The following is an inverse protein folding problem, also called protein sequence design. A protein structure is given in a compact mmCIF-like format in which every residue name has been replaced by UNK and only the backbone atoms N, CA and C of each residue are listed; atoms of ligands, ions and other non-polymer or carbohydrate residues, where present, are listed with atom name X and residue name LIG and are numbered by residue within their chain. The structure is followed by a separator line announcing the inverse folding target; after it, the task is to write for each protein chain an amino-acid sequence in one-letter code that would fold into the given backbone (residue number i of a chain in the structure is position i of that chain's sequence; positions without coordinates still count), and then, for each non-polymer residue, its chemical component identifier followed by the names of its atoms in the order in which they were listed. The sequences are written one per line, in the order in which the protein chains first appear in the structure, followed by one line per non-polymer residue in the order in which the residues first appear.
data_IF_531064071715
#
_entry.id   IF_531064071715
#
_cell.length_a   1.000
_cell.length_b   1.000
_cell.length_c   1.000
_cell.angle_alpha   90.00
_cell.angle_beta   90.00
_cell.angle_gamma   90.00
#
_symmetry.space_group_name_H-M   'P 1'
#
loop_
_entity.id
_entity.type
_entity.pdbx_description
1 polymer ?
#
# COMPACT_ATOMS: atom_id res chain seq x y z
N UNK A 1 41.95 3.20 8.30
CA UNK A 1 42.36 2.47 7.72
C UNK A 1 40.69 1.49 8.13
N UNK A 2 40.35 0.52 6.97
CA UNK A 2 39.29 -0.11 6.79
C UNK A 2 39.60 -1.64 6.49
N UNK A 3 37.97 -2.02 6.89
CA UNK A 3 38.09 -3.78 5.99
C UNK A 3 38.07 -3.34 4.31
N UNK A 4 39.08 -4.27 3.61
CA UNK A 4 38.91 -4.00 1.98
C UNK A 4 37.50 -4.94 2.18
N UNK A 5 36.92 -3.92 0.66
CA UNK A 5 35.39 -4.29 0.56
C UNK A 5 35.32 -5.51 0.19
N UNK A 6 36.03 -6.01 -0.67
CA UNK A 6 36.08 -7.66 -1.35
C UNK A 6 36.22 -8.53 -0.08
N UNK A 7 37.02 -8.31 1.63
CA UNK A 7 36.65 -8.98 2.61
C UNK A 7 35.43 -9.04 3.19
N UNK A 8 35.10 -7.94 2.92
CA UNK A 8 33.72 -7.94 3.67
C UNK A 8 32.34 -8.62 2.83
N UNK A 9 32.53 -8.12 1.50
CA UNK A 9 31.45 -8.89 0.66
C UNK A 9 31.73 -10.76 1.10
N UNK A 10 33.02 -11.09 0.82
CA UNK A 10 32.77 -12.25 0.90
C UNK A 10 32.80 -12.77 2.46
N UNK A 11 33.47 -11.91 3.57
CA UNK A 11 32.25 -12.46 4.81
C UNK A 11 31.08 -12.23 4.93
N UNK A 12 30.09 -11.49 4.27
CA UNK A 12 29.27 -11.30 4.55
C UNK A 12 28.26 -12.15 3.57
N UNK A 13 29.01 -12.97 2.60
CA UNK A 13 28.20 -13.82 1.48
C UNK A 13 28.49 -15.56 2.43
N UNK A 14 29.47 -15.60 3.33
CA UNK A 14 29.75 -16.69 3.82
C UNK A 14 28.90 -16.76 5.07
N UNK A 15 28.41 -15.68 6.03
CA UNK A 15 27.38 -15.28 6.93
C UNK A 15 25.87 -15.37 6.29
N UNK A 16 25.51 -14.73 5.14
CA UNK A 16 24.44 -15.05 4.47
C UNK A 16 23.88 -16.21 4.50
N UNK A 17 24.97 -17.15 3.85
CA UNK A 17 24.85 -18.95 3.64
C UNK A 17 24.73 -19.74 4.84
N UNK A 18 25.39 -19.45 5.57
CA UNK A 18 25.55 -19.45 7.29
C UNK A 18 24.23 -19.51 8.10
N UNK A 19 23.45 -18.56 7.72
CA UNK A 19 22.49 -18.02 8.27
C UNK A 19 21.02 -18.82 7.82
N UNK A 20 21.23 -19.36 6.60
CA UNK A 20 19.86 -20.03 5.45
C UNK A 20 19.59 -20.97 6.60
N UNK A 21 20.93 -21.86 7.15
CA UNK A 21 20.56 -23.28 7.50
C UNK A 21 20.18 -23.43 8.92
N UNK A 22 20.29 -22.28 10.00
CA UNK A 22 20.41 -22.32 11.03
C UNK A 22 18.88 -21.95 11.39
N UNK A 23 18.09 -21.34 10.44
CA UNK A 23 16.47 -21.39 10.29
C UNK A 23 15.99 -22.14 10.20
N UNK A 24 15.77 -23.55 10.76
CA UNK A 24 15.14 -24.46 11.03
C UNK A 24 14.93 -25.26 12.36
N UNK A 25 13.13 -25.67 12.60
CA UNK A 25 13.12 -26.58 14.00
C UNK A 25 13.46 -28.21 13.42
N UNK A 26 13.73 -28.53 12.18
CA UNK A 26 13.51 -30.25 12.04
C UNK A 26 15.58 -30.66 12.74
N UNK A 27 15.79 -29.40 12.87
CA UNK A 27 17.55 -29.73 13.97
C UNK A 27 17.67 -29.50 14.95
N UNK A 28 17.61 -30.47 16.05
CA UNK A 28 17.50 -30.52 17.46
C UNK A 28 19.23 -29.76 18.05
N UNK A 29 19.77 -30.27 18.61
CA UNK A 29 20.73 -29.25 19.92
C UNK A 29 21.85 -30.60 18.90
N UNK A 30 22.95 -30.30 18.52
CA UNK A 30 24.26 -30.60 17.27
C UNK A 30 25.33 -31.10 18.81
N UNK A 31 25.12 -30.89 20.45
CA UNK A 31 26.18 -31.06 21.05
C UNK A 31 27.15 -30.19 21.42
N UNK A 32 28.54 -30.94 20.91
CA UNK A 32 29.60 -30.26 20.87
C UNK A 32 29.71 -28.60 19.85
N UNK A 33 28.77 -28.79 18.71
CA UNK A 33 28.86 -27.72 18.19
C UNK A 33 28.06 -26.77 18.39
N UNK A 34 27.24 -26.84 19.09
CA UNK A 34 26.26 -25.94 19.83
C UNK A 34 26.85 -24.85 20.69
N UNK A 35 28.22 -25.40 21.29
CA UNK A 35 29.30 -24.96 22.30
C UNK A 35 30.04 -23.68 21.56
N UNK A 36 30.67 -23.44 20.01
CA UNK A 36 31.51 -22.95 19.27
C UNK A 36 30.70 -22.42 17.98
N UNK A 37 29.68 -23.20 17.53
CA UNK A 37 28.82 -22.47 16.48
C UNK A 37 27.38 -22.19 16.35
N UNK A 38 26.96 -21.25 16.15
CA UNK A 38 25.45 -21.11 16.20
C UNK A 38 24.89 -22.17 15.19
N UNK A 39 24.52 -23.03 16.35
CA UNK A 39 22.89 -24.12 15.74
C UNK A 39 22.15 -23.58 15.40
N UNK A 40 21.02 -24.19 14.73
CA UNK A 40 19.91 -23.89 15.00
C UNK A 40 18.87 -24.11 16.13
N UNK A 41 19.48 -25.08 17.43
CA UNK A 41 18.93 -24.93 18.32
C UNK A 41 19.04 -23.23 19.05
N UNK A 42 20.39 -22.93 19.23
CA UNK A 42 20.91 -22.04 19.22
C UNK A 42 20.24 -20.30 18.68
N UNK A 43 20.11 -20.50 17.52
CA UNK A 43 19.43 -19.34 16.61
C UNK A 43 17.63 -19.65 17.09
N UNK A 44 17.46 -20.67 17.69
CA UNK A 44 16.15 -20.52 18.07
C UNK A 44 15.69 -19.49 19.35
N UNK A 45 16.56 -19.88 20.07
CA UNK A 45 16.47 -19.22 21.70
C UNK A 45 17.03 -17.22 20.80
N UNK A 46 17.63 -17.05 20.13
CA UNK A 46 17.75 -15.70 19.66
C UNK A 46 16.83 -15.23 18.83
N UNK A 47 15.65 -15.97 18.35
CA UNK A 47 14.76 -15.45 17.42
C UNK A 47 13.10 -15.58 18.65
N UNK A 48 13.34 -16.21 20.00
CA UNK A 48 12.09 -16.69 20.71
C UNK A 48 12.45 -15.27 21.80
N UNK A 49 10.84 -15.17 21.68
CA UNK A 49 10.15 -13.69 22.47
C UNK A 49 9.53 -14.44 23.90
N UNK A 50 10.55 -15.46 24.56
CA UNK A 50 10.27 -15.83 26.17
C UNK A 50 11.00 -14.90 26.13
N UNK A 51 10.45 -14.95 27.86
CA UNK A 51 11.45 -13.92 28.67
C UNK A 51 12.73 -14.15 29.13
N UNK A 52 13.14 -15.63 29.33
CA UNK A 52 14.36 -16.09 29.54
C UNK A 52 15.33 -16.35 28.18
N UNK A 53 14.49 -15.67 26.76
CA UNK A 53 15.51 -15.98 25.78
C UNK A 53 15.53 -14.63 25.47
N UNK A 54 15.25 -13.87 25.54
CA UNK A 54 15.08 -11.91 25.45
C UNK A 54 16.46 -11.94 25.30
N UNK A 55 17.38 -11.21 24.10
CA UNK A 55 18.59 -10.68 24.46
C UNK A 55 19.69 -11.64 24.75
N UNK A 56 19.50 -12.89 24.20
CA UNK A 56 20.53 -14.14 23.85
C UNK A 56 20.98 -14.14 22.95
N UNK A 57 21.97 -14.99 22.23
CA UNK A 57 22.86 -15.29 21.81
C UNK A 57 22.54 -14.73 19.90
N UNK A 58 23.19 -13.36 20.43
CA UNK A 58 23.50 -12.53 18.99
C UNK A 58 24.69 -13.21 18.47
N UNK A 59 25.56 -14.29 18.48
CA UNK A 59 26.69 -14.76 16.93
C UNK A 59 25.84 -15.25 16.24
N UNK A 60 25.88 -14.81 15.21
CA UNK A 60 25.47 -15.56 13.84
C UNK A 60 26.22 -16.59 13.14
N UNK A 61 27.81 -16.79 12.83
CA UNK A 61 28.26 -18.06 12.98
C UNK A 61 29.02 -18.87 14.79
N UNK A 62 29.51 -18.00 15.40
CA UNK A 62 30.07 -18.14 16.43
C UNK A 62 29.49 -17.63 17.75
N UNK A 63 29.01 -18.68 18.67
CA UNK A 63 28.86 -18.12 20.00
C UNK A 63 29.35 -17.97 20.74
N UNK A 64 30.64 -18.25 20.57
CA UNK A 64 31.86 -17.76 21.31
C UNK A 64 31.95 -16.15 21.83
N UNK A 65 31.40 -15.43 21.50
CA UNK A 65 30.91 -14.01 21.71
C UNK A 65 30.29 -14.10 22.89
N UNK A 66 28.84 -14.67 22.95
CA UNK A 66 28.15 -14.52 23.76
C UNK A 66 28.56 -15.38 25.13
N UNK A 67 29.05 -16.40 24.63
CA UNK A 67 29.84 -17.25 26.18
C UNK A 67 30.64 -16.12 27.09
N UNK A 68 31.49 -15.11 26.21
CA UNK A 68 32.67 -14.16 26.56
C UNK A 68 32.17 -13.20 27.32
N UNK A 69 30.46 -12.44 27.04
CA UNK A 69 30.02 -11.36 27.36
C UNK A 69 28.70 -11.68 27.80
N UNK A 70 28.14 -13.12 28.38
CA UNK A 70 27.07 -13.34 29.22
C UNK A 70 25.91 -13.31 28.10
N UNK A 71 25.63 -13.57 26.96
CA UNK A 71 24.81 -13.77 26.46
C UNK A 71 23.72 -14.79 25.70
N UNK A 72 25.20 -15.78 25.95
CA UNK A 72 24.55 -17.29 25.69
C UNK A 72 23.48 -17.95 26.34
N UNK A 73 22.69 -18.75 25.86
CA UNK A 73 21.35 -19.49 26.47
C UNK A 73 21.19 -20.67 25.44
N UNK A 74 21.54 -21.61 26.18
CA UNK A 74 20.97 -23.13 25.95
C UNK A 74 19.42 -22.87 25.65
N UNK A 75 19.13 -23.10 24.33
CA UNK A 75 17.39 -23.74 23.97
C UNK A 75 17.06 -24.70 25.48
N UNK A 76 16.01 -24.66 26.09
CA UNK A 76 15.17 -25.44 27.28
C UNK A 76 14.17 -26.49 26.93
N UNK A 77 14.70 -27.35 27.11
CA UNK A 77 13.61 -28.82 26.32
C UNK A 77 11.91 -28.36 27.29
N UNK A 78 11.50 -28.30 28.35
CA UNK A 78 10.69 -27.20 28.86
C UNK A 78 9.89 -26.11 28.94
N UNK A 79 10.82 -25.45 27.96
CA UNK A 79 10.23 -24.30 27.78
C UNK A 79 10.54 -23.87 25.89
N UNK A 80 9.43 -24.39 25.22
CA UNK A 80 9.41 -24.30 23.76
C UNK A 80 9.05 -22.70 23.60
N UNK A 81 10.37 -22.66 22.28
CA UNK A 81 10.63 -21.22 21.98
C UNK A 81 8.99 -20.42 20.93
N UNK A 82 8.72 -19.47 21.61
CA UNK A 82 8.13 -18.80 20.56
C UNK A 82 8.35 -17.79 19.73
N UNK A 83 7.97 -18.00 18.74
CA UNK A 83 8.96 -16.81 18.06
C UNK A 83 7.82 -15.70 17.11
N UNK A 84 8.54 -14.96 17.10
CA UNK A 84 7.79 -13.47 16.81
C UNK A 84 8.79 -12.09 16.95
N UNK A 85 7.74 -10.94 17.28
CA UNK A 85 8.08 -9.78 17.72
C UNK A 85 7.57 -9.12 18.82
N UNK A 86 7.68 -8.84 20.13
CA UNK A 86 7.13 -8.52 21.49
C UNK A 86 5.86 -6.90 20.89
N UNK A 87 6.44 -6.43 20.01
CA UNK A 87 5.85 -5.63 19.26
C UNK A 87 5.10 -5.73 18.20
N UNK A 88 3.65 -6.27 17.77
CA UNK A 88 2.93 -7.74 16.85
C UNK A 88 3.00 -6.02 15.73
N UNK A 89 3.45 -6.77 14.50
CA UNK A 89 3.03 -5.94 13.03
C UNK A 89 1.62 -5.92 12.85
N UNK A 90 0.84 -6.64 13.05
CA UNK A 90 -0.91 -7.23 12.80
C UNK A 90 -1.27 -6.33 11.42
N UNK A 91 -0.26 -6.72 10.44
CA UNK A 91 -0.75 -6.43 9.11
C UNK A 91 0.27 -7.17 7.71
N UNK A 92 -0.40 -7.34 6.89
CA UNK A 92 0.24 -8.02 5.67
C UNK A 92 0.22 -6.70 4.64
N UNK A 93 0.64 -5.45 5.01
CA UNK A 93 0.70 -4.32 4.49
C UNK A 93 2.41 -4.66 4.14
N UNK A 94 3.18 -4.41 3.08
CA UNK A 94 4.65 -4.86 3.13
C UNK A 94 5.14 -3.30 3.19
N UNK A 95 4.82 -2.09 2.84
CA UNK A 95 4.77 -0.97 3.36
C UNK A 95 4.85 -0.81 4.54
N UNK A 96 3.94 -1.05 5.85
CA UNK A 96 3.86 -0.77 6.97
C UNK A 96 4.52 -1.95 7.59
N UNK A 97 4.92 -3.05 7.14
CA UNK A 97 6.04 -3.52 7.45
C UNK A 97 7.33 -3.07 7.82
N UNK A 98 7.63 -2.28 6.80
CA UNK A 98 8.95 -1.41 7.06
C UNK A 98 8.90 -0.17 7.82
N UNK A 99 7.97 0.72 7.81
CA UNK A 99 7.54 1.87 8.36
C UNK A 99 7.21 1.50 9.74
N UNK A 100 6.59 0.51 10.21
CA UNK A 100 5.87 0.81 12.03
C UNK A 100 6.51 0.79 12.79
N UNK A 101 7.85 0.57 12.85
CA UNK A 101 9.39 0.76 13.95
C UNK A 101 9.12 2.24 14.01
N UNK A 102 9.43 3.02 12.90
CA UNK A 102 9.88 4.52 12.85
C UNK A 102 8.74 5.77 12.67
N UNK A 103 7.42 5.16 12.59
CA UNK A 103 6.19 5.74 12.68
C UNK A 103 6.10 5.87 14.14
N UNK A 104 6.52 4.55 14.96
CA UNK A 104 6.43 4.76 16.44
C UNK A 104 7.27 5.52 17.42
N UNK A 105 8.67 5.61 16.44
CA UNK A 105 10.00 6.29 17.51
C UNK A 105 9.10 7.70 17.07
N UNK A 106 8.61 8.18 15.58
CA UNK A 106 8.09 9.40 15.00
C UNK A 106 7.25 9.50 16.28
N UNK A 107 6.44 9.27 16.50
CA UNK A 107 4.88 9.24 17.82
C UNK A 107 5.67 9.96 19.18
N UNK A 108 6.88 8.78 19.77
CA UNK A 108 7.08 9.14 20.95
C UNK A 108 8.15 10.09 20.99
N UNK A 109 8.64 10.89 19.67
CA UNK A 109 9.80 11.55 19.49
C UNK A 109 8.93 13.14 19.67
N UNK A 110 7.55 12.82 19.04
CA UNK A 110 6.30 14.19 18.66
C UNK A 110 6.32 14.56 20.30
N UNK A 111 5.62 13.89 20.90
CA UNK A 111 5.14 13.68 22.00
C UNK A 111 5.82 13.84 23.10
N UNK A 112 7.02 13.88 23.35
CA UNK A 112 7.83 13.94 24.35
C UNK A 112 7.90 15.26 24.78
N UNK A 113 7.68 15.90 26.39
CA UNK A 113 7.84 16.88 26.58
C UNK A 113 9.53 17.24 26.22
N UNK A 114 10.22 16.89 26.83
CA UNK A 114 11.58 17.34 26.78
C UNK A 114 12.47 16.74 25.34
N UNK A 115 12.95 18.12 25.06
CA UNK A 115 13.22 18.22 23.52
C UNK A 115 14.23 17.09 23.12
N UNK A 116 15.28 16.74 24.30
CA UNK A 116 16.42 16.32 24.76
C UNK A 116 15.88 14.76 24.34
N UNK A 117 14.74 13.97 25.15
CA UNK A 117 13.74 13.06 24.80
C UNK A 117 13.37 12.76 23.29
N UNK A 118 13.26 13.77 22.87
CA UNK A 118 12.74 13.71 21.42
C UNK A 118 14.33 13.59 20.34
N UNK A 119 15.35 13.63 20.63
CA UNK A 119 16.34 13.51 20.25
C UNK A 119 16.77 11.33 20.79
N UNK A 120 16.55 11.08 22.09
CA UNK A 120 17.13 10.35 22.57
C UNK A 120 15.96 8.96 22.40
N UNK A 121 14.92 9.34 21.68
CA UNK A 121 14.17 8.22 20.99
C UNK A 121 14.46 7.46 19.64
N UNK A 122 15.60 8.09 19.56
CA UNK A 122 16.19 7.31 17.95
C UNK A 122 17.18 6.73 18.42
N UNK A 123 17.73 6.90 19.25
CA UNK A 123 19.15 6.43 19.58
C UNK A 123 19.84 5.13 20.69
N UNK A 124 18.56 5.56 21.85
CA UNK A 124 18.01 4.90 23.24
C UNK A 124 17.54 3.34 22.74
N UNK A 125 18.23 2.12 23.08
CA UNK A 125 17.91 0.85 22.92
C UNK A 125 16.73 0.79 23.11
N UNK A 126 16.10 -0.46 21.57
CA UNK A 126 14.60 -0.90 21.77
C UNK A 126 14.01 -1.00 23.11
N UNK A 127 12.44 -0.66 23.27
CA UNK A 127 12.12 -0.17 24.41
C UNK A 127 12.00 0.98 24.93
N UNK A 128 13.38 1.59 25.02
CA UNK A 128 13.21 2.48 25.71
C UNK A 128 12.18 3.79 25.19
N UNK A 129 11.34 4.32 25.92
CA UNK A 129 10.07 5.48 25.99
C UNK A 129 10.64 6.27 26.84
N UNK A 130 10.31 7.94 26.47
CA UNK A 130 10.22 8.82 27.73
C UNK A 130 8.85 8.99 28.40
N UNK A 131 9.17 8.77 29.90
CA UNK A 131 8.30 8.56 31.18
C UNK A 131 7.02 9.41 30.69
N UNK A 132 7.38 10.49 30.21
CA UNK A 132 5.86 11.23 30.25
C UNK A 132 5.15 10.37 28.93
N UNK A 133 5.62 10.05 27.91
CA UNK A 133 5.31 9.40 27.04
C UNK A 133 4.59 8.00 27.34
N UNK A 134 5.07 6.95 28.26
CA UNK A 134 5.31 6.29 28.22
C UNK A 134 3.42 6.33 29.29
N UNK A 135 3.82 7.09 30.16
CA UNK A 135 2.79 7.60 31.40
C UNK A 135 1.28 7.69 30.41
N UNK A 136 1.42 8.57 29.03
CA UNK A 136 0.16 9.13 28.54
C UNK A 136 -0.29 8.23 27.47
N UNK A 137 0.84 7.37 27.04
CA UNK A 137 0.60 6.83 25.78
C UNK A 137 0.92 5.10 26.27
N UNK A 138 0.63 4.57 27.48
CA UNK A 138 1.07 3.15 27.49
C UNK A 138 1.11 2.31 26.53
N UNK A 139 1.90 1.76 26.18
CA UNK A 139 1.58 0.26 25.38
C UNK A 139 1.18 -1.10 25.81
N UNK A 140 0.42 -2.13 25.36
CA UNK A 140 -0.25 -2.96 26.79
C UNK A 140 1.55 -3.84 27.12
N UNK A 141 1.50 -4.36 28.40
CA UNK A 141 1.97 -5.47 28.31
C UNK A 141 2.13 -6.61 27.65
N UNK A 142 3.47 -7.54 26.87
CA UNK A 142 3.42 -8.13 26.32
C UNK A 142 3.37 -9.58 27.14
N UNK A 143 2.37 -10.45 26.77
CA UNK A 143 1.65 -11.35 26.97
C UNK A 143 1.89 -12.62 26.03
N UNK A 144 2.67 -13.37 26.51
CA UNK A 144 3.13 -15.09 25.44
C UNK A 144 2.33 -15.68 25.73
N UNK A 145 1.25 -15.95 26.37
CA UNK A 145 0.23 -16.70 26.71
C UNK A 145 -1.10 -16.29 25.65
N UNK A 146 -1.16 -15.19 24.81
CA UNK A 146 -1.71 -14.77 23.95
C UNK A 146 -1.08 -14.06 23.05
N UNK A 147 -0.18 -14.39 22.75
CA UNK A 147 0.58 -13.85 20.89
C UNK A 147 -0.24 -14.36 19.84
N UNK A 148 -1.18 -13.56 19.44
CA UNK A 148 -2.19 -13.86 18.56
C UNK A 148 -1.56 -13.69 16.95
N UNK A 149 -1.52 -14.90 16.37
CA UNK A 149 -1.76 -15.26 15.11
C UNK A 149 -2.43 -13.81 14.57
N UNK A 150 -1.68 -13.17 12.96
CA UNK A 150 -2.69 -12.30 12.41
C UNK A 150 -3.71 -12.83 11.37
N UNK A 151 -4.09 -13.56 12.17
CA UNK A 151 -5.55 -13.96 10.66
C UNK A 151 -6.86 -13.46 10.27
N UNK A 152 -6.55 -12.60 9.68
CA UNK A 152 -8.13 -11.53 9.00
C UNK A 152 -8.78 -12.52 8.64
N UNK A 153 -10.05 -12.62 8.91
CA UNK A 153 -11.18 -13.82 8.46
C UNK A 153 -11.04 -13.95 6.32
N UNK A 154 -10.84 -14.74 6.21
CA UNK A 154 -10.83 -14.93 4.73
C UNK A 154 -11.86 -16.08 4.29
N UNK A 155 -12.89 -15.57 3.22
CA UNK A 155 -13.46 -16.52 2.49
C UNK A 155 -12.74 -17.53 1.53
N UNK A 156 -13.04 -18.71 1.17
CA UNK A 156 -12.73 -19.59 0.61
C UNK A 156 -12.16 -18.94 -0.76
N UNK A 157 -12.82 -17.92 -1.35
CA UNK A 157 -12.11 -17.42 -2.84
C UNK A 157 -11.15 -16.73 -2.64
N UNK A 158 -11.22 -16.06 -1.49
CA UNK A 158 -10.33 -15.08 -1.54
C UNK A 158 -8.80 -15.37 -0.63
N UNK A 159 -8.71 -16.92 -0.67
CA UNK A 159 -8.06 -17.73 0.02
C UNK A 159 -6.68 -18.44 -1.35
N UNK A 160 -7.94 -18.88 -2.34
CA UNK A 160 -7.49 -19.35 -3.69
C UNK A 160 -6.74 -18.51 -4.78
N UNK A 161 -7.74 -16.97 -4.56
CA UNK A 161 -7.08 -15.90 -5.09
C UNK A 161 -5.65 -15.51 -4.76
N UNK A 162 -5.83 -15.62 -3.25
CA UNK A 162 -4.24 -15.09 -2.97
C UNK A 162 -3.24 -16.21 -2.65
N UNK A 163 -3.77 -17.30 -3.01
CA UNK A 163 -2.74 -18.52 -3.13
C UNK A 163 -1.93 -18.01 -4.59
N UNK A 164 -3.14 -18.32 -5.52
CA UNK A 164 -2.25 -18.05 -7.13
C UNK A 164 -1.86 -16.47 -7.33
N UNK A 165 -2.05 -15.52 -7.08
CA UNK A 165 -1.66 -14.31 -7.00
C UNK A 165 0.28 -13.94 -6.13
N UNK A 166 -0.48 -14.74 -5.14
CA UNK A 166 1.22 -15.05 -4.23
C UNK A 166 2.22 -16.21 -5.19
N UNK A 167 1.60 -17.03 -6.12
CA UNK A 167 2.72 -17.95 -7.17
C UNK A 167 3.12 -17.01 -7.79
N UNK A 168 2.22 -16.18 -8.31
CA UNK A 168 2.95 -15.62 -9.58
C UNK A 168 3.47 -14.35 -9.20
N UNK A 169 3.50 -13.68 -7.90
CA UNK A 169 3.98 -12.92 -7.75
C UNK A 169 5.89 -13.13 -7.11
N UNK A 170 5.67 -14.65 -6.72
CA UNK A 170 6.65 -15.56 -6.35
C UNK A 170 7.78 -15.68 -7.90
N UNK A 171 7.33 -16.15 -8.68
CA UNK A 171 7.20 -16.31 -10.06
C UNK A 171 8.19 -14.97 -10.94
N UNK A 172 7.08 -13.69 -10.51
CA UNK A 172 7.49 -12.03 -10.92
C UNK A 172 8.93 -11.93 -10.21
N UNK A 173 8.87 -12.39 -9.14
CA UNK A 173 10.30 -11.89 -8.19
C UNK A 173 11.34 -12.64 -8.47
N UNK A 174 11.28 -14.01 -8.86
CA UNK A 174 12.23 -14.33 -9.40
C UNK A 174 12.79 -14.14 -10.90
N UNK A 175 12.40 -14.14 -11.26
CA UNK A 175 12.18 -13.25 -12.84
C UNK A 175 12.96 -11.90 -12.65
N UNK A 176 12.12 -10.84 -11.98
CA UNK A 176 13.03 -9.62 -11.44
C UNK A 176 14.69 -9.76 -11.08
N UNK A 177 14.70 -10.66 -10.27
CA UNK A 177 16.06 -10.67 -9.50
C UNK A 177 17.44 -11.38 -10.35
N UNK A 178 16.45 -12.22 -11.25
CA UNK A 178 17.55 -13.52 -12.57
C UNK A 178 18.05 -12.66 -13.39
N UNK A 179 17.74 -10.73 -13.95
CA UNK A 179 17.95 -9.91 -14.21
C UNK A 179 18.41 -9.01 -13.89
N UNK A 180 18.30 -8.26 -12.62
CA UNK A 180 18.60 -7.21 -11.97
C UNK A 180 19.80 -6.53 -11.70
N UNK A 181 21.14 -7.69 -11.77
CA UNK A 181 22.34 -6.86 -12.13
C UNK A 181 22.73 -6.63 -13.03
N UNK A 182 21.78 -6.66 -14.30
CA UNK A 182 22.32 -6.80 -15.68
C UNK A 182 21.69 -5.14 -16.21
N UNK A 183 20.30 -5.48 -15.98
CA UNK A 183 19.17 -4.69 -15.79
C UNK A 183 19.58 -3.08 -15.99
N UNK A 184 19.06 -1.65 -16.61
CA UNK A 184 19.14 -0.78 -15.98
C UNK A 184 18.35 -0.28 -15.15
N UNK A 185 18.84 1.19 -14.08
CA UNK A 185 17.80 1.01 -12.97
C UNK A 185 16.90 1.42 -13.06
N UNK A 186 16.30 2.21 -14.39
CA UNK A 186 14.65 2.49 -14.30
C UNK A 186 14.56 1.38 -14.72
N UNK A 187 14.50 0.19 -15.41
CA UNK A 187 14.17 -1.13 -15.38
C UNK A 187 13.60 -1.65 -13.90
N UNK A 188 14.57 -1.74 -13.77
CA UNK A 188 14.65 -1.82 -12.27
C UNK A 188 13.86 -1.38 -11.20
N UNK A 189 13.72 -0.36 -11.21
CA UNK A 189 12.55 0.64 -10.29
C UNK A 189 11.78 0.59 -11.03
N UNK A 190 10.89 0.26 -12.31
CA UNK A 190 9.74 -0.15 -12.83
C UNK A 190 9.18 -1.79 -12.53
N UNK A 191 10.34 -2.72 -12.56
CA UNK A 191 9.47 -3.80 -12.17
C UNK A 191 9.45 -3.80 -10.54
N UNK A 192 10.32 -3.00 -9.67
CA UNK A 192 10.51 -3.11 -8.31
C UNK A 192 9.09 -2.46 -8.02
N UNK A 193 8.55 -1.14 -8.48
CA UNK A 193 7.28 -0.76 -7.79
C UNK A 193 6.24 -1.67 -8.45
N UNK A 194 6.36 -2.15 -9.70
CA UNK A 194 5.25 -2.96 -10.04
C UNK A 194 4.91 -4.32 -8.96
N UNK A 195 6.10 -4.80 -8.39
CA UNK A 195 5.79 -5.94 -7.53
C UNK A 195 5.58 -5.03 -6.44
N UNK A 196 6.14 -4.27 -5.99
CA UNK A 196 5.82 -3.31 -4.81
C UNK A 196 3.97 -3.27 -4.54
N UNK A 197 3.52 -2.74 -5.64
CA UNK A 197 2.06 -2.19 -6.16
C UNK A 197 1.05 -3.57 -6.20
N UNK A 198 1.60 -4.22 -6.64
CA UNK A 198 1.09 -5.70 -6.82
C UNK A 198 1.17 -6.64 -5.08
N UNK A 199 2.42 -6.42 -4.35
CA UNK A 199 2.16 -6.97 -3.05
C UNK A 199 1.48 -6.30 -1.99
N UNK A 200 1.70 -5.17 -2.44
CA UNK A 200 0.39 -4.14 -1.23
C UNK A 200 -0.89 -4.35 -1.86
N UNK A 201 -1.43 -4.50 -2.74
CA UNK A 201 -2.70 -5.10 -3.06
C UNK A 201 -2.99 -5.91 -2.71
N UNK A 202 -2.41 -7.01 -2.79
CA UNK A 202 -2.57 -8.28 -2.24
C UNK A 202 -2.98 -8.31 -1.04
N UNK A 203 -2.12 -7.77 -0.25
CA UNK A 203 -1.58 -7.86 1.14
C UNK A 203 -3.36 -6.84 1.68
N UNK A 204 -3.55 -5.71 1.17
CA UNK A 204 -4.79 -4.68 1.23
C UNK A 204 -5.96 -5.87 1.60
N UNK A 205 -6.09 -6.62 -0.06
CA UNK A 205 -7.10 -8.11 0.21
C UNK A 205 -7.40 -8.68 0.81
N UNK A 206 -6.18 -9.48 1.19
CA UNK A 206 -6.38 -10.39 2.49
C UNK A 206 -6.61 -9.98 3.89
N UNK A 207 -6.50 -8.71 4.12
CA UNK A 207 -7.07 -7.87 5.63
C UNK A 207 -8.64 -6.97 4.88
N UNK A 208 -9.06 -7.57 3.92
CA UNK A 208 -10.22 -6.85 3.70
C UNK A 208 -10.50 -5.14 3.63
N UNK A 209 -9.30 -4.90 3.53
CA UNK A 209 -9.00 -3.28 3.12
C UNK A 209 -9.56 -3.00 1.00
N UNK A 210 -9.38 -4.06 0.85
CA UNK A 210 -10.07 -3.82 -0.98
C UNK A 210 -10.53 -5.41 -0.98
N UNK A 211 -11.75 -5.26 -2.44
CA UNK A 211 -12.09 -6.57 -2.69
C UNK A 211 -11.07 -6.86 -3.74
N UNK A 212 -11.25 -8.44 -3.89
CA UNK A 212 -10.58 -9.08 -4.84
C UNK A 212 -10.14 -7.96 -6.38
N UNK A 213 -11.56 -7.54 -6.57
CA UNK A 213 -11.44 -7.50 -8.36
C UNK A 213 -10.66 -5.60 -7.94
N UNK A 214 -10.78 -4.77 -6.79
CA UNK A 214 -9.63 -4.13 -7.07
C UNK A 214 -8.45 -3.95 -6.75
N UNK A 215 -7.97 -4.95 -6.40
CA UNK A 215 -6.58 -5.53 -5.95
C UNK A 215 -6.56 -5.77 -8.13
N UNK A 216 -6.86 -6.78 -8.58
CA UNK A 216 -6.86 -6.53 -9.82
C UNK A 216 -6.72 -5.33 -10.87
N UNK A 217 -7.57 -4.65 -10.66
CA UNK A 217 -7.39 -2.88 -10.85
C UNK A 217 -5.96 -2.33 -11.06
N UNK A 218 -5.65 -2.73 -9.58
CA UNK A 218 -4.09 -1.92 -9.21
C UNK A 218 -3.14 -2.93 -9.47
N UNK A 219 -3.18 -4.25 -9.60
CA UNK A 219 -2.33 -4.72 -10.57
C UNK A 219 -2.13 -4.79 -12.25
N UNK A 220 -3.30 -4.95 -12.15
CA UNK A 220 -3.36 -4.79 -14.10
C UNK A 220 -3.07 -3.46 -14.49
N UNK A 221 -3.33 -2.01 -13.59
CA UNK A 221 -2.71 -0.73 -14.21
C UNK A 221 -1.20 -0.61 -13.67
N UNK A 222 -0.69 -1.10 -12.79
CA UNK A 222 0.52 -1.45 -12.55
C UNK A 222 1.94 -2.23 -13.70
N UNK A 223 1.12 -3.54 -14.11
CA UNK A 223 1.54 -3.80 -15.38
C UNK A 223 1.34 -3.20 -16.76
N UNK A 224 -0.18 -2.37 -17.07
CA UNK A 224 -0.53 -1.42 -17.71
C UNK A 224 0.86 -0.66 -17.80
N UNK A 225 1.28 0.36 -17.02
CA UNK A 225 1.99 0.98 -16.85
C UNK A 225 3.39 0.54 -17.06
N UNK A 226 3.92 -0.55 -16.47
CA UNK A 226 5.26 -1.13 -16.61
C UNK A 226 5.58 -1.44 -18.00
N UNK A 227 4.86 -2.40 -18.61
CA UNK A 227 4.71 -2.53 -19.66
C UNK A 227 4.81 -1.69 -20.89
N UNK A 228 4.54 -0.41 -20.42
CA UNK A 228 4.58 0.84 -21.22
C UNK A 228 6.10 1.57 -21.84
N UNK A 229 6.32 1.90 -19.85
CA UNK A 229 7.82 2.10 -20.41
C UNK A 229 8.64 0.93 -20.38
N UNK A 230 8.67 -0.05 -20.43
CA UNK A 230 9.70 -0.88 -20.72
C UNK A 230 9.57 -1.56 -22.28
N UNK A 231 8.77 -0.65 -23.35
CA UNK A 231 8.59 -0.94 -24.63
C UNK A 231 7.95 -2.35 -24.64
N UNK A 232 7.26 -3.03 -23.79
CA UNK A 232 6.76 -4.16 -24.35
C UNK A 232 5.49 -4.49 -24.89
N UNK A 233 5.28 -3.91 -25.59
CA UNK A 233 4.00 -3.40 -26.62
C UNK A 233 2.82 -4.70 -27.01
N UNK A 234 3.00 -5.79 -26.48
CA UNK A 234 1.96 -6.91 -26.69
C UNK A 234 1.41 -6.68 -25.66
N UNK A 235 2.18 -6.89 -24.48
CA UNK A 235 1.18 -6.84 -23.65
C UNK A 235 1.09 -5.38 -22.88
N UNK A 236 1.39 -4.45 -23.26
CA UNK A 236 1.00 -3.11 -23.33
C UNK A 236 -0.61 -2.92 -23.51
N UNK A 237 -0.86 -3.50 -25.07
CA UNK A 237 -2.17 -3.53 -25.41
C UNK A 237 -2.85 -4.37 -25.17
N UNK A 238 -2.23 -5.52 -24.23
CA UNK A 238 -3.58 -6.46 -23.35
C UNK A 238 -3.68 -5.64 -21.82
N UNK A 239 -2.75 -5.20 -21.23
CA UNK A 239 -3.24 -4.57 -19.91
C UNK A 239 -3.79 -3.13 -19.99
N UNK A 240 -3.61 -2.33 -20.83
CA UNK A 240 -4.21 -1.28 -20.57
C UNK A 240 -5.50 -0.72 -21.15
N UNK A 241 -6.47 -1.84 -21.99
CA UNK A 241 -7.71 -1.83 -21.56
C UNK A 241 -7.98 -3.02 -20.90
N UNK A 242 -7.98 -3.94 -20.42
CA UNK A 242 -7.81 -4.98 -19.53
C UNK A 242 -8.26 -4.20 -17.75
N UNK A 243 -7.08 -3.07 -17.79
CA UNK A 243 -7.54 -2.14 -16.47
C UNK A 243 -8.75 -1.65 -16.35
N UNK A 244 -8.99 -0.82 -17.65
CA UNK A 244 -10.78 -0.40 -17.25
C UNK A 244 -11.50 -1.25 -17.68
N UNK A 245 -11.52 -2.42 -18.04
CA UNK A 245 -12.51 -3.38 -17.51
C UNK A 245 -12.90 -4.23 -16.61
N UNK A 246 -11.75 -4.66 -16.07
CA UNK A 246 -11.46 -4.87 -14.96
C UNK A 246 -12.46 -3.62 -13.99
N UNK A 247 -12.18 -2.49 -14.10
CA UNK A 247 -12.64 -1.46 -13.16
C UNK A 247 -14.01 -1.59 -13.51
N UNK A 248 -14.98 -1.69 -14.80
CA UNK A 248 -15.89 -1.38 -14.86
C UNK A 248 -16.70 -2.62 -14.95
N UNK A 249 -16.26 -3.70 -14.46
CA UNK A 249 -16.61 -5.08 -14.05
C UNK A 249 -16.28 -4.86 -12.60
N UNK A 250 -16.19 -4.63 -11.76
CA UNK A 250 -16.12 -4.20 -10.60
C UNK A 250 -17.31 -3.15 -9.52
N UNK A 251 -17.16 -2.40 -10.74
CA UNK A 251 -18.28 -1.43 -10.48
C UNK A 251 -20.04 -1.91 -10.55
N UNK A 252 -19.92 -2.71 -11.85
CA UNK A 252 -20.94 -3.53 -12.29
C UNK A 252 -21.41 -4.78 -11.30
N UNK A 253 -20.39 -5.20 -10.80
CA UNK A 253 -20.51 -6.40 -9.72
C UNK A 253 -21.04 -5.90 -8.44
N UNK A 254 -20.33 -4.66 -8.02
CA UNK A 254 -20.86 -3.95 -6.99
C UNK A 254 -22.31 -3.78 -6.86
N UNK A 255 -22.89 -2.98 -8.08
CA UNK A 255 -24.17 -2.62 -8.52
C UNK A 255 -25.42 -3.94 -8.55
N UNK A 256 -24.97 -5.25 -8.63
CA UNK A 256 -25.58 -6.31 -8.60
C UNK A 256 -26.01 -6.90 -7.21
N UNK A 257 -24.76 -6.24 -6.47
CA UNK A 257 -24.91 -6.60 -5.14
C UNK A 257 -25.43 -6.21 -3.97
N UNK A 258 -25.78 -4.74 -4.49
CA UNK A 258 -26.31 -3.70 -3.92
C UNK A 258 -27.61 -3.90 -2.89
N UNK A 259 -27.87 -4.31 -1.98
CA UNK A 259 -29.23 -4.23 -1.43
C UNK A 259 -29.89 -2.49 -1.58
N UNK A 260 -30.92 -2.52 -1.30
CA UNK A 260 -31.80 -1.26 -1.53
C UNK A 260 -31.48 -0.56 0.28
N UNK A 261 -30.99 0.60 -0.39
CA UNK A 261 -31.17 2.06 0.68
C UNK A 261 -29.47 1.74 1.21
N UNK A 262 -27.91 1.35 0.81
CA UNK A 262 -27.19 1.53 1.34
C UNK A 262 -26.01 1.38 0.09
N UNK A 263 -25.68 2.24 -0.48
CA UNK A 263 -25.01 2.23 -1.70
C UNK A 263 -24.62 3.00 -2.57
N UNK A 264 -23.76 2.98 -4.10
CA UNK A 264 -23.35 3.71 -4.83
C UNK A 264 -24.65 3.17 -5.50
N UNK A 265 -25.91 4.46 -5.61
CA UNK A 265 -26.87 4.30 -6.09
C UNK A 265 -26.97 4.23 -7.75
N UNK A 266 -27.99 3.26 -8.18
CA UNK A 266 -27.97 2.65 -9.85
C UNK A 266 -27.98 3.56 -10.73
N UNK A 267 -28.13 4.76 -10.59
CA UNK A 267 -27.80 6.31 -11.29
C UNK A 267 -26.52 6.55 -11.62
N UNK A 268 -25.90 6.38 -10.21
CA UNK A 268 -24.66 7.07 -9.97
C UNK A 268 -23.97 6.36 -10.42
N UNK A 269 -24.20 4.69 -10.43
CA UNK A 269 -23.19 3.54 -10.89
C UNK A 269 -23.06 3.32 -12.40
N UNK A 270 -24.08 4.14 -12.84
CA UNK A 270 -24.27 4.21 -14.39
C UNK A 270 -23.52 5.40 -14.71
N UNK A 271 -23.26 6.35 -14.51
CA UNK A 271 -22.50 7.33 -14.58
C UNK A 271 -21.12 7.54 -14.73
N UNK A 272 -20.45 6.36 -13.55
CA UNK A 272 -19.13 5.85 -13.45
C UNK A 272 -19.02 4.99 -14.35
N UNK A 273 -20.11 3.91 -15.15
CA UNK A 273 -19.68 2.92 -15.96
C UNK A 273 -19.57 3.64 -17.00
N UNK A 274 -20.28 4.89 -17.40
CA UNK A 274 -20.52 5.89 -18.69
C UNK A 274 -19.10 6.80 -18.95
N UNK A 275 -18.55 7.13 -17.60
CA UNK A 275 -16.96 7.61 -17.39
C UNK A 275 -15.56 6.37 -17.57
N UNK A 276 -15.83 5.64 -16.73
CA UNK A 276 -14.90 4.08 -17.21
C UNK A 276 -14.85 3.73 -18.77
N UNK A 277 -15.89 4.19 -19.20
CA UNK A 277 -16.30 3.26 -20.24
C UNK A 277 -15.77 4.10 -21.90
N UNK A 278 -15.86 5.39 -21.28
CA UNK A 278 -15.08 6.41 -22.33
C UNK A 278 -14.05 6.84 -22.08
N UNK A 279 -13.45 6.46 -20.80
CA UNK A 279 -11.78 6.33 -20.32
C UNK A 279 -10.90 5.17 -21.01
N UNK A 280 -11.69 4.63 -21.32
CA UNK A 280 -11.39 2.72 -21.83
C UNK A 280 -11.40 3.54 -23.64
N UNK A 281 -12.27 3.77 -23.85
CA UNK A 281 -12.05 4.16 -25.65
C UNK A 281 -11.42 5.43 -25.95
N UNK A 282 -11.20 5.99 -24.82
CA UNK A 282 -9.59 7.11 -25.41
C UNK A 282 -8.23 5.85 -25.07
N UNK A 283 -8.41 5.33 -24.54
CA UNK A 283 -7.22 4.51 -23.32
C UNK A 283 -6.73 3.68 -25.51
N UNK A 284 -7.88 2.89 -25.79
CA UNK A 284 -7.88 2.35 -26.93
C UNK A 284 -7.54 2.91 -28.46
N UNK A 285 -7.79 4.07 -28.50
CA UNK A 285 -7.83 5.19 -29.45
C UNK A 285 -6.20 5.88 -29.33
N UNK A 286 -5.96 6.30 -28.28
CA UNK A 286 -4.15 6.58 -28.08
C UNK A 286 -3.36 5.31 -28.15
N UNK A 287 -3.87 4.05 -28.38
CA UNK A 287 -3.30 3.23 -29.15
C UNK A 287 -2.76 3.35 -30.37
N UNK A 288 -3.59 3.76 -31.47
CA UNK A 288 -3.41 3.59 -32.46
C UNK A 288 -3.04 5.10 -32.90
N UNK A 289 -2.04 5.45 -33.85
CA UNK A 289 -1.44 6.10 -34.74
C UNK A 289 -2.41 7.11 -35.25
N UNK A 290 -2.75 8.27 -35.40
CA UNK A 290 -3.98 9.28 -35.85
C UNK A 290 -5.51 9.08 -35.37
N UNK A 291 -5.25 8.75 -34.31
CA UNK A 291 -6.22 8.62 -33.38
C UNK A 291 -6.39 9.79 -31.66
N UNK A 292 -5.68 10.53 -32.21
CA UNK A 292 -5.31 11.23 -30.89
C UNK A 292 -7.01 12.16 -30.72
N UNK A 293 -7.43 12.50 -31.66
CA UNK A 293 -8.54 13.83 -31.36
C UNK A 293 -9.78 12.79 -31.28
N UNK A 294 -10.10 11.14 -31.54
CA UNK A 294 -10.94 10.36 -30.89
C UNK A 294 -10.51 9.86 -29.64
N UNK A 295 -9.37 9.81 -29.20
CA UNK A 295 -8.95 9.84 -28.00
C UNK A 295 -9.51 11.17 -26.92
N UNK A 296 -8.85 12.15 -27.36
CA UNK A 296 -9.29 13.18 -26.76
C UNK A 296 -10.70 13.61 -26.31
N UNK A 297 -11.48 13.41 -27.39
CA UNK A 297 -13.02 13.38 -27.21
C UNK A 297 -13.36 12.30 -26.47
N UNK A 298 -12.84 11.14 -26.39
CA UNK A 298 -13.53 10.05 -25.63
C UNK A 298 -13.35 10.07 -24.05
N UNK A 299 -12.12 10.56 -23.57
CA UNK A 299 -11.30 10.90 -22.44
C UNK A 299 -12.52 12.61 -22.07
N UNK A 300 -12.94 13.07 -22.91
CA UNK A 300 -13.59 14.14 -22.63
C UNK A 300 -14.96 14.31 -22.19
N UNK A 301 -15.70 13.38 -23.08
CA UNK A 301 -16.70 12.75 -22.63
C UNK A 301 -16.60 11.59 -21.11
N UNK A 302 -16.10 11.04 -20.67
CA UNK A 302 -15.49 10.74 -19.86
C UNK A 302 -15.83 11.65 -18.52
N UNK A 303 -15.06 12.66 -18.87
CA UNK A 303 -15.04 13.79 -17.50
C UNK A 303 -16.11 14.91 -17.07
N UNK A 304 -17.11 14.66 -18.75
CA UNK A 304 -18.63 14.99 -18.46
C UNK A 304 -19.50 14.08 -17.55
N UNK A 305 -18.97 13.21 -17.80
CA UNK A 305 -19.82 11.94 -17.16
C UNK A 305 -19.35 11.93 -15.78
N UNK A 306 -18.25 11.88 -14.97
CA UNK A 306 -18.09 12.33 -13.68
C UNK A 306 -18.27 13.75 -13.13
N UNK A 307 -18.22 14.95 -14.38
CA UNK A 307 -18.81 15.71 -13.54
C UNK A 307 -20.49 15.42 -13.18
N UNK A 308 -21.09 15.40 -14.08
CA UNK A 308 -22.50 14.62 -13.69
C UNK A 308 -22.60 13.88 -12.47
N UNK A 309 -22.06 12.74 -12.40
CA UNK A 309 -21.66 12.09 -11.53
C UNK A 309 -21.24 12.80 -9.69
N UNK A 310 -20.54 13.46 -9.90
CA UNK A 310 -19.92 14.53 -9.09
C UNK A 310 -20.67 15.52 -8.27
N UNK A 311 -21.66 16.00 -9.35
CA UNK A 311 -23.10 16.85 -8.75
C UNK A 311 -24.13 15.90 -7.69
N UNK A 312 -24.21 14.59 -8.19
CA UNK A 312 -25.14 14.15 -7.56
C UNK A 312 -24.72 13.98 -6.14
N UNK A 313 -26.28 14.61 -5.21
CA UNK A 313 -26.29 15.14 -3.70
C UNK A 313 -25.71 16.09 -3.19
N UNK A 314 -25.11 16.58 -4.10
CA UNK A 314 -24.31 17.97 -3.77
C UNK A 314 -24.68 19.05 -4.64
N UNK A 315 -24.14 20.83 -3.98
CA UNK A 315 -24.77 22.02 -5.49
C UNK A 315 -23.40 21.83 -6.08
N UNK A 316 -23.50 22.35 -7.38
CA UNK A 316 -22.72 22.99 -8.18
C UNK A 316 -21.43 23.74 -7.73
N UNK A 317 -20.29 23.32 -7.95
CA UNK A 317 -19.26 23.90 -7.20
C UNK A 317 -19.37 24.98 -5.98
N UNK A 318 -19.77 23.47 -4.80
CA UNK A 318 -19.80 24.43 -3.47
C UNK A 318 -18.90 24.30 -3.03
N UNK A 319 -17.50 24.65 -3.14
CA UNK A 319 -16.43 25.71 -2.73
C UNK A 319 -16.18 26.30 -3.87
N UNK A 320 -16.32 27.69 -3.83
CA UNK A 320 -15.50 28.96 -4.89
C UNK A 320 -14.57 28.72 -4.40
N UNK A 321 -13.79 28.65 -3.70
CA UNK A 321 -11.99 29.01 -3.98
C UNK A 321 -11.61 27.78 -4.61
N UNK A 322 -12.36 26.47 -4.44
CA UNK A 322 -11.77 25.16 -4.87
C UNK A 322 -12.13 25.48 -6.87
N UNK A 323 -13.20 25.83 -6.92
CA UNK A 323 -13.53 26.40 -8.62
C UNK A 323 -12.36 27.46 -9.17
N UNK A 324 -12.15 28.46 -8.12
CA UNK A 324 -11.39 29.94 -8.94
C UNK A 324 -9.34 28.89 -8.79
N UNK A 325 -9.47 28.43 -8.03
CA UNK A 325 -8.18 27.53 -7.73
C UNK A 325 -7.50 26.46 -9.19
N UNK A 326 -8.78 26.04 -9.40
CA UNK A 326 -8.80 24.75 -10.45
C UNK A 326 -8.70 25.58 -11.85
N UNK A 327 -9.63 26.54 -12.01
CA UNK A 327 -9.54 27.23 -13.36
C UNK A 327 -8.44 27.83 -13.44
N UNK A 328 -7.79 28.82 -12.13
CA UNK A 328 -6.68 29.25 -12.47
C UNK A 328 -5.64 28.31 -12.75
N UNK A 329 -5.39 27.04 -12.28
CA UNK A 329 -4.14 26.11 -12.98
C UNK A 329 -4.64 25.99 -14.29
N UNK A 330 -6.01 26.00 -14.55
CA UNK A 330 -6.50 25.30 -16.26
C UNK A 330 -6.25 26.41 -17.50
N UNK A 331 -5.78 27.94 -17.01
CA UNK A 331 -5.77 29.10 -17.43
C UNK A 331 -4.48 29.24 -17.91
N UNK A 332 -3.85 28.80 -16.64
CA UNK A 332 -2.20 28.93 -16.29
C UNK A 332 -1.60 27.78 -17.26
N UNK A 333 -1.68 26.42 -17.22
CA UNK A 333 -1.60 25.37 -18.05
C UNK A 333 -2.04 25.44 -19.76
N UNK A 334 -2.96 26.68 -20.56
CA UNK A 334 -3.27 26.37 -21.22
C UNK A 334 -2.48 27.65 -21.58
N UNK A 335 -2.23 28.53 -21.29
CA UNK A 335 -1.15 29.87 -21.62
C UNK A 335 -0.01 28.97 -21.85
N UNK A 336 0.05 28.19 -20.54
CA UNK A 336 2.01 27.80 -21.04
C UNK A 336 2.11 26.78 -22.48
N UNK A 337 0.66 25.62 -22.78
CA UNK A 337 0.61 25.52 -23.76
C UNK A 337 1.17 25.91 -25.11
N UNK A 338 -0.05 27.12 -25.09
CA UNK A 338 -0.48 28.32 -25.86
C UNK A 338 1.59 28.99 -26.61
N UNK A 339 1.89 28.95 -25.57
CA UNK A 339 3.46 29.82 -25.52
C UNK A 339 4.17 28.52 -26.11
N UNK A 340 3.90 27.34 -25.47
CA UNK A 340 4.85 26.25 -26.54
C UNK A 340 4.53 25.43 -27.53
N UNK A 341 3.73 26.48 -28.28
CA UNK A 341 3.49 26.16 -29.74
C UNK A 341 2.53 25.19 -30.02
N UNK A 342 1.41 24.86 -28.94
CA UNK A 342 0.22 24.74 -29.25
C UNK A 342 -0.83 24.92 -31.02
N UNK A 343 -0.94 23.79 -32.00
CA UNK A 343 -0.75 24.13 -32.92
C UNK A 343 -2.22 24.59 -33.03
N UNK A 344 -2.57 25.86 -34.40
CA UNK A 344 -4.02 26.74 -34.53
C UNK A 344 -4.87 25.94 -34.19
N UNK A 345 -5.00 24.70 -34.96
CA UNK A 345 -6.46 23.76 -34.89
C UNK A 345 -6.81 22.97 -33.69
N UNK A 346 -5.92 22.96 -32.77
CA UNK A 346 -6.16 22.56 -31.43
C UNK A 346 -6.30 23.06 -30.50
N UNK A 347 -5.87 24.43 -30.35
CA UNK A 347 -6.86 25.23 -29.68
C UNK A 347 -7.34 25.62 -28.93
N UNK A 348 -9.04 25.32 -29.68
CA UNK A 348 -9.98 25.62 -29.20
C UNK A 348 -10.72 24.00 -28.63
N UNK A 349 -10.19 22.93 -29.57
CA UNK A 349 -9.97 21.47 -28.72
C UNK A 349 -9.60 21.82 -27.38
N UNK A 350 -8.54 22.18 -26.70
CA UNK A 350 -7.63 22.06 -25.96
C UNK A 350 -8.00 23.03 -24.73
N UNK A 351 -8.58 24.05 -25.19
CA UNK A 351 -9.06 25.08 -24.35
C UNK A 351 -10.47 24.13 -23.78
N UNK A 352 -11.57 23.64 -24.57
CA UNK A 352 -12.46 22.98 -24.11
C UNK A 352 -11.84 21.85 -23.17
N UNK A 353 -11.31 21.37 -23.28
CA UNK A 353 -11.04 19.97 -22.60
C UNK A 353 -10.09 20.20 -21.30
N UNK A 354 -9.18 21.40 -21.09
CA UNK A 354 -8.67 21.98 -20.21
C UNK A 354 -9.60 22.79 -19.28
N UNK A 355 -10.85 23.41 -19.73
CA UNK A 355 -11.68 23.72 -18.97
C UNK A 355 -12.64 22.79 -18.14
N UNK A 356 -13.33 21.75 -19.59
CA UNK A 356 -13.93 20.23 -18.30
C UNK A 356 -13.35 19.72 -17.13
N UNK A 357 -12.00 19.20 -17.52
CA UNK A 357 -11.02 18.83 -16.67
C UNK A 357 -11.04 19.55 -15.43
N UNK A 358 -10.64 20.88 -15.22
CA UNK A 358 -10.86 22.01 -14.03
C UNK A 358 -12.26 21.86 -13.89
N UNK A 359 -12.80 21.88 -13.95
CA UNK A 359 -14.61 22.10 -13.76
C UNK A 359 -14.34 20.68 -13.20
N UNK A 360 -14.73 19.50 -13.19
CA UNK A 360 -14.51 18.50 -12.97
C UNK A 360 -13.61 18.05 -11.78
N UNK A 361 -12.04 18.48 -11.20
CA UNK A 361 -11.80 18.73 -10.70
C UNK A 361 -12.44 19.53 -9.30
N UNK A 362 -12.60 21.16 -9.76
CA UNK A 362 -13.35 21.63 -8.79
C UNK A 362 -14.96 21.53 -8.13
N UNK A 363 -15.41 20.33 -9.34
CA UNK A 363 -16.77 19.72 -8.32
C UNK A 363 -16.66 18.66 -7.49
N UNK A 364 -15.38 17.59 -7.98
CA UNK A 364 -14.80 16.90 -6.88
C UNK A 364 -14.41 17.28 -5.64
N UNK A 365 -13.68 18.32 -5.41
CA UNK A 365 -13.09 19.02 -4.36
C UNK A 365 -14.46 19.47 -3.57
N UNK A 366 -15.44 20.51 -4.48
CA UNK A 366 -16.68 20.53 -3.94
C UNK A 366 -16.94 19.96 -3.25
N UNK A 367 -17.98 18.77 -4.11
CA UNK A 367 -18.24 17.26 -3.31
C UNK A 367 -18.00 16.78 -1.96
N UNK A 368 -16.27 16.60 -1.64
CA UNK A 368 -15.55 16.11 -0.65
C UNK A 368 -15.83 17.25 0.23
N UNK A 369 -15.79 18.86 0.01
CA UNK A 369 -16.09 19.63 1.02
C UNK A 369 -17.68 19.80 1.96
N UNK A 370 -18.43 19.17 0.99
CA UNK A 370 -19.66 18.82 1.63
C UNK A 370 -20.36 17.72 2.02
N UNK A 371 -19.74 16.46 1.39
CA UNK A 371 -20.18 15.58 1.82
C UNK A 371 -19.52 14.95 3.27
N UNK A 372 -17.50 15.41 3.37
CA UNK A 372 -16.94 14.61 4.04
C UNK A 372 -16.38 13.04 3.88
N UNK A 373 -16.13 13.01 4.79
CA UNK A 373 -15.84 11.40 4.78
C UNK A 373 -14.71 10.97 4.03
N UNK A 374 -13.97 9.80 3.68
CA UNK A 374 -12.71 9.30 2.93
C UNK A 374 -13.02 9.23 1.42
N UNK A 375 -14.20 8.39 1.41
CA UNK A 375 -14.37 8.36 -0.33
C UNK A 375 -14.65 9.24 -0.69
N UNK A 376 -15.31 10.55 -0.33
CA UNK A 376 -15.38 11.70 -1.05
C UNK A 376 -14.05 12.03 -1.43
N UNK A 377 -12.89 12.48 -0.45
CA UNK A 377 -12.07 12.72 -0.45
C UNK A 377 -10.79 12.04 -1.45
N UNK A 378 -10.63 10.67 -1.50
CA UNK A 378 -10.26 9.78 -2.76
C UNK A 378 -10.97 10.47 -3.67
N UNK A 379 -12.00 10.22 -4.22
CA UNK A 379 -12.69 11.35 -5.23
C UNK A 379 -12.08 12.23 -5.76
N UNK A 380 -11.94 13.71 -4.96
CA UNK A 380 -11.23 14.62 -5.10
C UNK A 380 -9.84 14.59 -5.31
N UNK A 381 -8.85 13.72 -5.00
CA UNK A 381 -7.39 13.34 -4.71
C UNK A 381 -7.47 12.83 -6.38
N UNK A 382 -8.27 11.86 -6.62
CA UNK A 382 -8.06 10.95 -8.02
C UNK A 382 -9.11 12.38 -9.26
N UNK A 383 -9.90 12.90 -8.83
CA UNK A 383 -10.05 14.15 -9.81
C UNK A 383 -8.65 15.00 -10.05
N UNK A 384 -8.00 15.04 -8.84
CA UNK A 384 -6.22 15.84 -9.09
C UNK A 384 -5.32 15.11 -9.76
N UNK A 385 -5.19 14.14 -9.51
CA UNK A 385 -4.19 12.88 -10.27
C UNK A 385 -4.58 12.98 -11.71
N UNK A 386 -5.88 12.90 -11.95
CA UNK A 386 -6.45 12.92 -13.66
C UNK A 386 -5.72 14.26 -14.34
N UNK A 387 -5.86 15.23 -13.46
CA UNK A 387 -6.02 16.73 -13.95
C UNK A 387 -3.99 16.72 -14.13
N UNK A 388 -3.45 16.15 -13.48
CA UNK A 388 -1.94 15.94 -13.29
C UNK A 388 -1.61 14.74 -14.50
N UNK A 389 -2.03 14.11 -15.12
CA UNK A 389 -1.42 13.05 -16.23
C UNK A 389 -1.57 14.01 -17.38
N UNK A 390 -3.46 14.60 -17.28
CA UNK A 390 -3.86 15.02 -18.56
C UNK A 390 -2.78 16.21 -18.76
N UNK A 391 -2.35 17.18 -17.71
CA UNK A 391 -1.16 18.10 -17.97
C UNK A 391 0.19 17.57 -18.25
N UNK A 392 0.50 16.62 -17.64
CA UNK A 392 1.72 16.12 -18.35
C UNK A 392 2.11 15.23 -19.91
N UNK A 393 0.95 14.72 -20.20
CA UNK A 393 0.55 14.42 -21.47
C UNK A 393 0.09 15.40 -22.30
N UNK A 394 -0.11 16.41 -22.20
CA UNK A 394 -0.32 17.64 -23.01
C UNK A 394 0.97 18.35 -23.26
N UNK A 395 2.16 18.50 -21.84
CA UNK A 395 3.43 19.03 -21.93
C UNK A 395 4.19 18.23 -22.85
N UNK A 396 3.85 16.95 -22.84
CA UNK A 396 4.78 16.01 -23.39
C UNK A 396 4.74 16.14 -24.92
N UNK A 397 3.53 16.28 -25.28
CA UNK A 397 2.71 16.57 -26.71
C UNK A 397 2.90 17.79 -27.36
N UNK A 398 2.99 18.79 -26.78
CA UNK A 398 2.58 20.48 -27.35
C UNK A 398 3.68 21.51 -27.15
N UNK A 399 4.88 20.43 -25.92
CA UNK A 399 5.76 21.45 -25.64
C UNK A 399 7.02 21.18 -25.71
N UNK A 400 7.11 20.31 -25.12
CA UNK A 400 8.57 19.53 -24.95
C UNK A 400 8.56 18.08 -24.41
N UNK A 401 9.43 16.71 -25.11
CA UNK A 401 9.34 15.59 -24.57
C UNK A 401 9.77 15.49 -23.02
N UNK A 402 9.18 14.71 -22.09
CA UNK A 402 9.35 14.57 -20.86
C UNK A 402 9.94 13.35 -20.70
N UNK A 403 11.06 13.33 -19.64
CA UNK A 403 11.66 12.25 -19.30
C UNK A 403 10.95 10.99 -18.80
N UNK A 404 10.73 9.54 -19.05
CA UNK A 404 10.08 8.98 -18.46
C UNK A 404 8.31 9.25 -18.90
N UNK A 405 8.27 9.88 -19.66
CA UNK A 405 6.44 10.93 -19.61
C UNK A 405 5.47 9.79 -19.49
N UNK A 406 5.53 8.52 -19.90
CA UNK A 406 4.60 7.39 -19.93
C UNK A 406 4.50 6.75 -18.78
N UNK A 407 5.17 6.77 -18.07
CA UNK A 407 5.53 6.29 -16.47
C UNK A 407 4.84 7.45 -15.93
N UNK A 408 4.63 8.67 -15.75
CA UNK A 408 3.99 9.63 -14.99
C UNK A 408 2.78 9.77 -15.39
N UNK A 409 2.33 9.55 -16.94
CA UNK A 409 1.42 9.85 -17.38
C UNK A 409 0.32 8.79 -17.07
N UNK A 410 0.66 7.78 -17.24
CA UNK A 410 0.31 6.37 -17.16
C UNK A 410 -0.06 6.13 -15.36
N UNK A 411 0.96 6.40 -14.32
CA UNK A 411 0.90 6.37 -12.93
C UNK A 411 -0.21 7.24 -12.46
N UNK A 412 -0.20 8.34 -13.12
CA UNK A 412 -1.39 9.40 -12.44
C UNK A 412 -2.45 8.92 -12.92
N UNK A 413 -2.98 8.58 -14.56
CA UNK A 413 -4.06 8.41 -14.96
C UNK A 413 -4.66 7.18 -14.01
N UNK A 414 -3.84 6.24 -13.83
CA UNK A 414 -4.50 4.98 -12.96
C UNK A 414 -4.43 4.84 -11.81
N UNK A 415 -3.94 5.40 -10.76
CA UNK A 415 -4.05 6.57 -9.38
C UNK A 415 -5.29 7.06 -9.90
N UNK A 416 -5.88 7.81 -10.54
CA UNK A 416 -6.72 9.02 -10.41
C UNK A 416 -8.09 7.86 -10.49
N UNK A 417 -8.03 6.97 -11.55
CA UNK A 417 -9.09 6.14 -11.74
C UNK A 417 -9.29 5.03 -10.69
N UNK A 418 -8.73 4.52 -9.70
CA UNK A 418 -8.44 3.62 -9.10
C UNK A 418 -8.98 4.14 -7.60
N UNK A 419 -8.75 5.61 -7.33
CA UNK A 419 -9.05 6.20 -5.86
C UNK A 419 -10.65 6.45 -6.56
N UNK A 420 -10.89 7.31 -8.13
CA UNK A 420 -12.35 7.48 -7.87
C UNK A 420 -12.96 6.71 -7.58
N UNK A 421 -12.55 5.25 -8.11
CA UNK A 421 -13.82 3.92 -8.41
C UNK A 421 -13.55 3.82 -6.66
N UNK A 422 -12.62 3.52 -5.80
CA UNK A 422 -12.45 2.76 -4.63
C UNK A 422 -13.38 4.17 -3.81
N UNK A 423 -13.64 5.67 -4.47
CA UNK A 423 -13.82 6.64 -3.61
C UNK A 423 -15.50 6.68 -3.69
N UNK A 424 -16.33 6.24 -5.15
CA UNK A 424 -17.69 5.92 -4.89
C UNK A 424 -17.90 5.09 -4.61
N UNK A 425 -17.53 3.33 -4.47
CA UNK A 425 -17.64 2.05 -3.62
C UNK A 425 -17.70 2.47 -2.16
N UNK A 426 -16.48 3.33 -1.62
CA UNK A 426 -16.76 3.68 0.27
C UNK A 426 -17.74 4.69 0.12
N UNK A 427 -18.22 5.79 -0.53
CA UNK A 427 -19.13 6.44 -0.20
C UNK A 427 -19.87 6.26 0.27
N UNK A 428 -20.42 4.73 -0.16
CA UNK A 428 -21.60 3.28 0.41
C UNK A 428 -21.92 3.40 1.43
N UNK A 429 -21.22 3.62 2.36
CA UNK A 429 -21.45 3.38 3.54
C UNK A 429 -21.39 4.37 4.04
N UNK A 430 -22.66 4.14 4.71
CA UNK A 430 -23.55 5.22 5.66
C UNK A 430 -22.21 5.93 6.63
N UNK A 431 -22.82 6.72 7.44
CA UNK A 431 -21.84 7.96 8.28
C UNK A 431 -20.91 7.25 9.21
N UNK A 432 -19.83 6.79 9.11
CA UNK A 432 -18.52 6.70 10.11
C UNK A 432 -19.01 5.47 11.07
N UNK A 433 -18.63 4.37 10.70
CA UNK A 433 -18.66 3.15 11.53
C UNK A 433 -17.11 4.05 12.37
N UNK A 434 -17.68 4.26 13.64
CA UNK A 434 -16.29 5.02 14.34
C UNK A 434 -15.26 4.04 14.61
N UNK A 435 -13.89 4.91 14.32
CA UNK A 435 -12.82 4.34 14.67
C UNK A 435 -12.82 3.30 15.66
N UNK A 436 -13.27 2.00 15.88
CA UNK A 436 -12.44 0.98 16.70
C UNK A 436 -12.05 2.01 18.02
N UNK A 437 -12.74 2.79 19.56
CA UNK A 437 -12.48 2.75 20.51
C UNK A 437 -11.67 1.53 21.05
N UNK A 438 -10.37 1.74 21.62
CA UNK A 438 -9.93 1.15 21.81
C UNK A 438 -10.29 0.96 23.32
N UNK A 439 -11.41 0.09 23.99
CA UNK A 439 -11.53 -0.54 24.26
C UNK A 439 -11.74 -1.96 24.59
N UNK A 440 -10.73 -1.95 25.30
CA UNK A 440 -10.17 -3.44 25.38
C UNK A 440 -11.23 -4.28 26.02
N UNK A 441 -11.20 -5.80 25.83
CA UNK A 441 -12.42 -6.71 26.28
C UNK A 441 -12.69 -6.68 27.64
N UNK A 442 -14.23 -5.94 27.70
CA UNK A 442 -14.90 -6.20 29.08
C UNK A 442 -14.77 -7.08 29.72
N UNK A 443 -14.26 -6.91 30.94
CA UNK A 443 -14.26 -8.80 31.55
C UNK A 443 -15.31 -9.59 31.40
N UNK A 444 -15.26 -10.63 31.25
CA UNK A 444 -16.22 -11.96 31.52
C UNK A 444 -16.26 -11.90 32.79
N UNK A 445 -17.80 -11.63 33.07
CA UNK A 445 -18.04 -11.90 34.31
C UNK A 445 -17.40 -13.46 35.26
N UNK A 446 -16.57 -12.84 36.75
CA UNK A 446 -16.34 -13.87 37.33
C UNK A 446 -17.37 -15.42 37.91
N UNK A 447 -17.20 -15.91 37.32
CA UNK A 447 -18.10 -17.59 38.19
C UNK A 447 -17.20 -17.50 39.34
N UNK A 448 -17.59 -17.75 40.23
CA UNK A 448 -17.56 -17.77 41.72
C UNK A 448 -16.54 -19.39 42.40
N UNK A 449 -15.72 -19.75 42.94
CA UNK A 449 -15.43 -21.20 43.31
C UNK A 449 -16.20 -21.85 44.09
N UNK A 450 -17.12 -22.44 43.66
CA UNK A 450 -17.30 -23.59 44.86
C UNK A 450 -17.04 -23.88 45.72
N UNK A 451 -16.94 -23.86 47.14
CA UNK A 451 -16.03 -24.00 48.44
C UNK A 451 -15.91 -25.81 48.38
N UNK A 452 -14.58 -26.41 48.52
CA UNK A 452 -14.44 -27.50 49.07
C UNK A 452 -15.29 -27.72 50.67
N UNK A 453 -16.05 -28.70 51.12
CA UNK A 453 -16.54 -28.71 52.34
C UNK A 453 -15.36 -29.95 52.70
N UNK A 454 -15.06 -29.81 53.61
CA UNK A 454 -14.39 -30.75 54.79
C UNK A 454 -15.48 -31.17 56.03
N UNK A 455 -15.17 -32.57 56.02
CA UNK A 455 -16.15 -33.01 57.63
C UNK A 455 -15.59 -33.77 58.43
N UNK A 456 -16.84 -33.11 59.69
CA UNK A 456 -16.81 -33.84 60.93
C UNK A 456 -17.68 -33.59 61.57
N UNK A 457 -18.34 -33.95 62.41
CA UNK A 457 -18.07 -35.42 62.76
C UNK A 457 -19.57 -35.96 63.09
#
# INVERSE_FOLDING_TARGET
AGVPPLVFAIVALVDLLYQFWVHTEQVGRLGWFDRWFCSPSNHRVHHAVNDVYLDKNYGGILVLWDRMFGTFKDEDDREKCVYGTRGLLNSWDPLWANAQVYAGLAHDSWHARNWLDKLRVWIKPPGWRPADVAERFPKPAFDIAQVPLYHPPMSRALQWFAGVQFALMLAGVAAFLWQADTAPLVDNAVWFTTLLATQWALGAAVQGRIGMGMALVIESAALATATSVLGLQEWHWLFKPLTMVIAIAVVAGHLRAAAPGGGLDRAEGRWLIAALAGSLAGDVFLMFGGFFIPGLVSFLLAHLCYIVLFRKGVPWFARRGALLATLAIGVGMYAFLWLGGLPVALRGPVAAYVLVIALMAAQAIGRASVLGGRGAWLVAIGAGFFMLSDATLATNRFVQPLPLAQLWVLATYYIAQVLIVAGMLDGAGGPRRNPVSEEGPAASAAVPPTGYATPRP
#
